data_IF_570338199027
#
_entry.id   IF_570338199027
#
_cell.length_a   1.000
_cell.length_b   1.000
_cell.length_c   1.000
_cell.angle_alpha   90.00
_cell.angle_beta   90.00
_cell.angle_gamma   90.00
#
_symmetry.space_group_name_H-M   'P 1'
#
loop_
_entity.id
_entity.type
_entity.pdbx_description
1 polymer ?
#
# COMPACT_ATOMS: atom_id res chain seq x y z
N UNK A 1 -8.11 2.70 -14.33
CA UNK A 1 -8.25 1.87 -12.92
C UNK A 1 -7.28 1.73 -12.07
N UNK A 2 -5.83 1.66 -11.82
CA UNK A 2 -4.63 1.92 -11.25
C UNK A 2 -5.28 3.31 -10.57
N UNK A 3 -5.18 4.45 -11.31
CA UNK A 3 -5.08 5.71 -10.69
C UNK A 3 -6.60 5.64 -9.29
N UNK A 4 -7.61 5.51 -9.68
CA UNK A 4 -8.65 5.18 -9.15
C UNK A 4 -8.57 4.34 -7.54
N UNK A 5 -7.69 3.49 -7.95
CA UNK A 5 -7.48 2.40 -6.56
C UNK A 5 -6.34 3.32 -5.45
N UNK A 6 -5.63 3.65 -6.41
CA UNK A 6 -4.17 4.23 -5.40
C UNK A 6 -5.05 5.23 -4.84
N UNK A 7 -5.98 6.30 -5.27
CA UNK A 7 -6.13 7.45 -4.65
C UNK A 7 -7.28 6.90 -3.79
N UNK A 8 -8.37 5.54 -3.66
CA UNK A 8 -9.06 4.84 -2.52
C UNK A 8 -8.10 4.58 -1.47
N UNK A 9 -7.27 3.97 -2.02
CA UNK A 9 -6.15 3.59 -0.90
C UNK A 9 -5.93 4.44 0.00
N UNK A 10 -5.37 5.00 -0.67
CA UNK A 10 -5.06 6.74 0.06
C UNK A 10 -5.98 7.20 0.94
N UNK A 11 -7.02 7.48 0.28
CA UNK A 11 -8.18 7.93 1.27
C UNK A 11 -8.74 6.80 2.53
N UNK A 12 -8.28 5.94 2.65
CA UNK A 12 -9.20 4.72 3.32
C UNK A 12 -8.07 4.89 4.42
N UNK A 13 -6.38 4.77 4.07
CA UNK A 13 -5.18 4.63 5.42
C UNK A 13 -4.60 6.26 5.50
N UNK A 14 -5.46 7.35 5.16
CA UNK A 14 -5.01 8.70 5.39
C UNK A 14 -5.04 8.88 7.03
N UNK A 15 -6.38 7.90 7.78
CA UNK A 15 -5.60 8.19 9.18
C UNK A 15 -6.93 6.66 9.05
N UNK A 16 -6.51 6.33 10.67
CA UNK A 16 -6.62 4.83 10.84
C UNK A 16 -8.49 4.66 11.49
N UNK A 17 -8.84 6.22 11.73
CA UNK A 17 -10.33 6.29 11.95
C UNK A 17 -10.75 6.05 13.64
N UNK A 18 -11.63 5.91 13.67
CA UNK A 18 -12.54 5.11 15.06
C UNK A 18 -12.32 3.40 14.87
N UNK A 19 -11.99 2.75 16.41
CA UNK A 19 -11.54 1.82 16.69
C UNK A 19 -12.80 0.67 16.17
N UNK A 20 -13.81 0.81 15.98
CA UNK A 20 -15.38 0.45 15.63
C UNK A 20 -15.47 0.43 14.01
N UNK A 21 -14.86 1.04 13.32
CA UNK A 21 -15.14 0.63 11.24
C UNK A 21 -13.21 0.22 11.10
N UNK A 22 -12.70 -0.40 12.22
CA UNK A 22 -11.30 -0.63 12.00
C UNK A 22 -11.13 -1.68 11.12
N UNK A 23 -12.07 -2.80 11.07
CA UNK A 23 -12.29 -4.23 10.32
C UNK A 23 -12.76 -3.96 9.34
N UNK A 24 -13.93 -2.86 9.33
CA UNK A 24 -14.55 -2.81 7.53
C UNK A 24 -13.37 -2.14 6.79
N UNK A 25 -12.29 -1.21 7.50
CA UNK A 25 -11.41 -0.38 7.36
C UNK A 25 -10.10 -0.93 5.70
N UNK A 26 -10.26 -1.71 7.01
CA UNK A 26 -8.71 -2.52 6.83
C UNK A 26 -9.21 -3.90 5.75
N UNK A 27 -10.69 -4.74 6.02
CA UNK A 27 -10.67 -5.41 5.22
C UNK A 27 -10.90 -4.16 3.34
N UNK A 28 -11.61 -3.21 3.67
CA UNK A 28 -12.00 -2.30 2.32
C UNK A 28 -10.90 -2.39 1.43
N UNK A 29 -9.34 -1.68 2.71
CA UNK A 29 -8.16 -1.45 2.18
C UNK A 29 -7.31 -2.62 1.80
N UNK A 30 -7.38 -3.64 2.05
CA UNK A 30 -6.93 -4.83 1.27
C UNK A 30 -7.13 -5.26 0.80
N UNK A 31 -8.29 -5.37 0.15
CA UNK A 31 -9.07 -5.33 -0.76
C UNK A 31 -8.82 -4.52 -2.31
N UNK A 32 -8.63 -3.24 -1.73
CA UNK A 32 -8.23 -2.54 -2.70
C UNK A 32 -7.14 -2.25 -3.10
N UNK A 33 -6.07 -2.75 -2.02
CA UNK A 33 -4.41 -2.60 -2.68
C UNK A 33 -4.60 -4.20 -3.12
N UNK A 34 -5.30 -5.33 -3.10
CA UNK A 34 -4.44 -6.76 -3.79
C UNK A 34 -5.21 -6.25 -5.11
N UNK A 35 -6.92 -5.55 -5.78
CA UNK A 35 -6.79 -5.16 -6.79
C UNK A 35 -5.67 -4.45 -7.33
N UNK A 36 -5.30 -3.43 -6.53
CA UNK A 36 -3.91 -2.08 -6.97
C UNK A 36 -2.63 -3.28 -7.52
N UNK A 37 -2.30 -3.92 -6.59
CA UNK A 37 -0.68 -4.97 -6.43
C UNK A 37 -1.70 -6.18 -7.96
N UNK A 38 -2.07 -6.76 -8.19
CA UNK A 38 -2.38 -7.59 -9.11
C UNK A 38 -2.55 -6.74 -10.37
N UNK A 39 -2.56 -5.85 -10.82
CA UNK A 39 -3.13 -4.54 -11.56
C UNK A 39 -1.51 -4.37 -11.99
N UNK A 40 -0.57 -3.85 -10.95
CA UNK A 40 0.66 -3.32 -11.56
C UNK A 40 1.46 -4.80 -11.30
N UNK A 41 1.43 -5.76 -10.97
CA UNK A 41 1.96 -6.90 -11.36
C UNK A 41 2.03 -7.35 -12.64
N UNK A 42 0.42 -7.05 -13.03
CA UNK A 42 0.10 -7.31 -14.74
C UNK A 42 0.64 -6.50 -15.95
N UNK A 43 1.81 -5.60 -15.41
CA UNK A 43 2.16 -4.37 -16.18
C UNK A 43 1.19 -3.32 -16.73
N UNK A 44 0.21 -3.12 -15.56
CA UNK A 44 -0.40 -1.53 -15.47
C UNK A 44 0.24 -0.48 -15.51
N UNK A 45 -0.37 0.19 -16.11
CA UNK A 45 0.64 1.59 -16.23
C UNK A 45 0.69 2.13 -14.54
N UNK A 46 1.60 2.74 -14.21
CA UNK A 46 1.68 3.12 -12.44
C UNK A 46 0.55 4.46 -12.35
N UNK A 47 0.21 4.55 -11.30
CA UNK A 47 -0.65 5.94 -11.12
C UNK A 47 0.67 7.46 -11.24
N UNK A 48 -0.26 8.08 -12.22
CA UNK A 48 0.20 9.37 -12.60
C UNK A 48 1.31 9.78 -11.45
N UNK A 49 1.23 9.69 -10.48
CA UNK A 49 1.43 10.71 -9.13
C UNK A 49 2.80 9.89 -8.53
N UNK A 50 3.01 8.55 -9.37
CA UNK A 50 4.49 8.11 -8.47
C UNK A 50 5.22 8.21 -9.68
N UNK A 51 6.88 8.08 -9.68
CA UNK A 51 7.81 8.87 -10.55
C UNK A 51 8.79 7.82 -10.60
N UNK A 52 9.12 6.78 -11.61
CA UNK A 52 10.33 6.23 -11.73
C UNK A 52 10.84 6.87 -12.10
N UNK A 53 11.92 7.05 -10.83
CA UNK A 53 13.35 7.79 -11.12
C UNK A 53 14.16 6.57 -11.59
N UNK A 54 14.72 6.27 -12.78
CA UNK A 54 15.66 5.15 -13.38
C UNK A 54 17.55 5.09 -12.40
N UNK A 55 17.08 5.40 -10.74
CA UNK A 55 17.88 5.54 -10.24
C UNK A 55 18.17 3.84 -9.58
N UNK A 56 19.66 3.51 -8.58
CA UNK A 56 19.67 2.61 -8.11
C UNK A 56 19.03 3.29 -6.40
N UNK A 57 18.00 3.28 -6.37
CA UNK A 57 17.55 3.10 -4.65
C UNK A 57 17.38 2.22 -4.23
N UNK A 58 17.45 2.30 -2.92
CA UNK A 58 17.35 0.40 -2.05
C UNK A 58 15.99 -0.04 -1.92
N UNK A 59 15.88 -1.04 -3.34
CA UNK A 59 14.90 -2.04 -3.77
C UNK A 59 14.76 -2.52 -2.50
N UNK A 60 15.73 -3.08 -1.58
CA UNK A 60 15.19 -4.23 -0.84
C UNK A 60 14.32 -3.69 0.26
N UNK A 61 14.90 -2.27 0.65
CA UNK A 61 14.11 -1.26 1.66
C UNK A 61 12.62 -1.12 0.91
N UNK A 62 12.39 -0.57 -0.17
CA UNK A 62 11.07 -0.43 -0.96
C UNK A 62 10.09 -1.39 -0.74
N UNK A 63 10.95 -2.71 -1.03
CA UNK A 63 10.49 -4.16 -1.08
C UNK A 63 9.84 -4.76 0.39
N UNK A 64 11.03 -4.49 1.38
CA UNK A 64 10.39 -4.28 2.86
C UNK A 64 9.15 -3.61 3.54
N UNK A 65 8.83 -2.20 2.78
CA UNK A 65 7.58 -1.45 3.59
C UNK A 65 6.61 -2.21 2.66
N UNK A 66 6.89 -2.66 1.46
CA UNK A 66 5.55 -2.99 0.46
C UNK A 66 5.35 -4.52 1.19
N UNK A 67 6.13 -5.35 2.03
CA UNK A 67 5.58 -6.50 2.90
C UNK A 67 5.07 -6.43 3.83
N UNK A 68 5.80 -5.50 4.47
CA UNK A 68 5.22 -5.20 5.89
C UNK A 68 3.84 -3.86 5.85
N UNK A 69 3.34 -3.51 4.85
CA UNK A 69 2.26 -3.03 4.17
C UNK A 69 1.32 -4.48 4.09
N UNK A 70 1.39 -5.02 3.40
CA UNK A 70 1.02 -5.89 2.94
C UNK A 70 0.62 -7.01 3.90
N UNK A 71 1.15 -7.61 4.75
CA UNK A 71 1.05 -8.32 6.14
C UNK A 71 0.32 -7.42 7.04
N UNK A 72 0.53 -6.30 7.21
CA UNK A 72 -0.94 -5.49 8.35
C UNK A 72 -2.21 -6.04 7.58
N UNK A 73 -1.98 -5.49 6.09
CA UNK A 73 -3.63 -5.34 5.55
C UNK A 73 -4.25 -6.72 5.38
N UNK A 74 -3.39 -7.85 6.18
CA UNK A 74 -4.18 -9.27 5.90
C UNK A 74 -4.52 -9.25 7.68
N UNK A 75 -4.13 -8.80 8.59
CA UNK A 75 -4.34 -8.97 9.50
C UNK A 75 -5.92 -9.27 10.21
N UNK A 76 -6.17 -10.12 10.52
CA UNK A 76 -8.07 -10.39 11.02
C UNK A 76 -8.20 -11.03 12.15
N UNK A 77 -9.27 -10.58 13.11
CA UNK A 77 -9.91 -10.99 14.57
C UNK A 77 -10.26 -9.88 15.16
N UNK A 78 -9.76 -9.88 16.21
CA UNK A 78 -10.72 -8.42 17.37
C UNK A 78 -10.07 -7.13 16.93
N UNK A 79 -11.31 -6.58 17.72
CA UNK A 79 -10.90 -5.05 16.94
C UNK A 79 -9.55 -4.25 17.81
N UNK A 80 -9.40 -4.89 18.49
CA UNK A 80 -8.07 -4.36 19.41
C UNK A 80 -6.95 -4.61 17.76
N UNK A 81 -6.75 -5.89 17.66
CA UNK A 81 -5.11 -5.97 16.87
C UNK A 81 -5.73 -5.42 16.21
N UNK A 82 -6.72 -5.27 15.23
CA UNK A 82 -6.76 -4.88 13.81
C UNK A 82 -6.51 -3.49 13.89
N UNK A 83 -7.34 -3.00 15.09
CA UNK A 83 -6.93 -1.49 14.87
C UNK A 83 -5.35 -1.10 14.60
N UNK A 84 -4.65 -2.44 15.35
CA UNK A 84 -3.14 -1.71 15.52
C UNK A 84 -2.71 -2.18 14.27
N UNK A 85 -2.91 -2.74 13.38
CA UNK A 85 -2.62 -3.71 12.12
C UNK A 85 -3.12 -2.45 11.26
N UNK A 86 -4.35 -1.79 11.49
CA UNK A 86 -4.98 -0.51 10.30
C UNK A 86 -3.99 0.58 10.32
N UNK A 87 -3.40 1.01 12.35
CA UNK A 87 -2.71 1.84 12.60
C UNK A 87 -0.81 1.86 11.51
N UNK A 88 -0.40 0.62 11.40
CA UNK A 88 0.17 -0.25 10.45
C UNK A 88 0.68 0.54 9.35
N UNK A 89 -0.84 -0.58 8.42
CA UNK A 89 -0.98 0.29 7.17
C UNK A 89 -0.92 1.33 6.55
N UNK A 90 -1.68 2.18 7.42
CA UNK A 90 -1.49 3.87 7.21
C UNK A 90 -0.01 4.48 7.38
N UNK A 91 0.83 3.52 8.23
CA UNK A 91 2.27 3.93 8.38
C UNK A 91 3.09 3.84 7.05
N UNK A 92 3.11 2.39 6.95
CA UNK A 92 3.90 2.09 6.15
C UNK A 92 3.13 2.21 4.17
N UNK A 93 1.96 2.38 4.25
CA UNK A 93 1.49 3.37 3.17
C UNK A 93 1.43 4.44 2.70
N UNK A 94 2.15 5.33 3.83
CA UNK A 94 2.62 6.51 3.60
C UNK A 94 3.90 6.45 3.13
N UNK A 95 4.62 5.76 4.05
CA UNK A 95 6.18 5.46 3.86
C UNK A 95 6.23 4.78 2.18
N UNK A 96 5.81 3.86 1.64
CA UNK A 96 5.46 3.18 0.26
C UNK A 96 5.58 4.84 -0.70
N UNK A 97 4.09 5.49 -0.43
CA UNK A 97 3.73 6.46 -1.63
C UNK A 97 5.00 7.12 -1.70
N UNK A 98 5.43 7.77 -0.74
CA UNK A 98 6.30 8.53 -0.11
C UNK A 98 7.76 8.43 -1.22
N UNK A 99 8.10 6.74 -0.71
CA UNK A 99 9.08 6.43 -1.79
C UNK A 99 8.50 6.53 -3.13
N UNK A 100 7.83 6.28 -3.65
CA UNK A 100 7.40 6.08 -4.78
C UNK A 100 7.25 7.51 -5.36
N UNK A 101 6.80 8.45 -4.68
CA UNK A 101 6.36 9.68 -5.45
C UNK A 101 8.42 10.71 -5.17
N UNK A 102 8.97 10.13 -4.17
CA UNK A 102 10.40 10.52 -4.72
C UNK A 102 11.09 9.51 -5.68
N UNK A 103 10.50 8.76 -6.33
CA UNK A 103 11.28 8.32 -7.40
C UNK A 103 11.99 7.25 -7.29
N UNK A 104 12.01 6.44 -6.31
CA UNK A 104 12.53 5.19 -5.57
C UNK A 104 12.05 3.77 -6.59
N UNK A 105 12.78 3.14 -6.40
CA UNK A 105 12.68 2.04 -7.48
C UNK A 105 11.06 1.38 -6.93
N UNK A 106 10.81 0.76 -8.10
CA UNK A 106 9.30 -0.26 -8.11
C UNK A 106 9.94 -1.72 -6.68
N UNK A 107 9.19 -2.22 -5.88
CA UNK A 107 9.18 -3.01 -5.09
C UNK A 107 9.55 -4.35 -5.82
N UNK A 108 9.96 -4.87 -5.42
CA UNK A 108 10.13 -6.75 -6.30
C UNK A 108 9.15 -6.86 -6.92
N UNK A 109 8.27 -7.45 -6.44
CA UNK A 109 6.63 -7.75 -6.93
C UNK A 109 6.55 -7.31 -8.18
N UNK A 110 6.27 -5.42 -8.24
CA UNK A 110 6.05 -4.57 -9.13
C UNK A 110 7.01 -4.67 -10.31
N UNK A 111 8.34 -5.34 -10.27
CA UNK A 111 8.86 -4.94 -11.58
C UNK A 111 8.83 -5.82 -12.45
N UNK A 112 8.27 -6.53 -12.53
CA UNK A 112 7.44 -8.03 -13.68
C UNK A 112 6.41 -7.16 -14.01
N UNK A 113 6.41 -6.96 -15.35
CA UNK A 113 5.65 -6.96 -17.18
C UNK A 113 6.63 -6.50 -18.20
#
# INVERSE_FOLDING_TARGET
>A
MVNACAAQLHRLLASPGLPCDAVATLNSADNVFTTLDSLLRAGAPLPSRWFLSGHEGDMEAVTRVYDALSEALRETGETGPVFTALREACRHWKALEGLLRAGSPLPEPWRRA
#
